data_IF_581515171408
#
_entry.id   IF_581515171408
#
_cell.length_a   1.000
_cell.length_b   1.000
_cell.length_c   1.000
_cell.angle_alpha   90.00
_cell.angle_beta   90.00
_cell.angle_gamma   90.00
#
_symmetry.space_group_name_H-M   'P 1'
#
loop_
_entity.id
_entity.type
_entity.pdbx_description
1 polymer ?
#
# COMPACT_ATOMS: atom_id res chain seq x y z
N UNK A 1 26.80 9.36 -17.07
CA UNK A 1 25.14 9.08 -15.70
C UNK A 1 25.88 8.18 -15.12
N UNK A 2 25.40 8.14 -13.60
CA UNK A 2 26.36 6.97 -12.48
C UNK A 2 24.92 6.52 -12.07
N UNK A 3 24.72 5.26 -12.60
CA UNK A 3 23.39 4.69 -12.28
C UNK A 3 23.65 4.69 -10.76
N UNK A 4 21.99 3.98 -10.53
CA UNK A 4 21.83 3.71 -9.22
C UNK A 4 22.09 2.51 -8.62
N UNK A 5 23.01 2.10 -7.33
CA UNK A 5 23.29 0.85 -6.86
C UNK A 5 23.08 0.40 -5.43
N UNK A 6 22.15 -0.25 -5.50
CA UNK A 6 21.64 -1.06 -3.64
C UNK A 6 22.79 -0.75 -3.13
N UNK A 7 23.77 -0.97 -3.22
CA UNK A 7 25.20 -1.45 -2.23
C UNK A 7 25.72 0.13 -1.79
N UNK A 8 25.58 0.90 -2.71
CA UNK A 8 26.49 2.53 -2.81
C UNK A 8 24.95 3.41 -2.07
N UNK A 9 23.82 3.10 -2.58
CA UNK A 9 22.24 3.61 -1.68
C UNK A 9 22.55 5.20 -2.70
N UNK A 10 22.96 5.25 -3.41
CA UNK A 10 23.08 6.60 -4.27
C UNK A 10 23.35 6.47 -6.11
N UNK A 11 22.85 7.43 -6.94
CA UNK A 11 23.06 7.76 -7.92
C UNK A 11 23.30 8.82 -8.68
N UNK A 12 23.98 9.39 -9.75
CA UNK A 12 24.28 10.64 -9.91
C UNK A 12 24.74 11.15 -11.54
N UNK A 13 25.12 12.07 -11.30
CA UNK A 13 25.83 12.39 -12.71
C UNK A 13 27.06 13.10 -13.20
N UNK A 14 27.87 12.89 -13.65
CA UNK A 14 29.22 13.16 -13.76
C UNK A 14 28.98 14.21 -15.09
N UNK A 15 29.27 15.68 -15.05
CA UNK A 15 28.66 16.88 -15.33
C UNK A 15 30.04 17.36 -16.14
N UNK A 16 29.96 18.14 -17.75
CA UNK A 16 30.96 18.31 -18.92
C UNK A 16 32.29 19.56 -18.15
N UNK A 17 32.32 19.54 -17.14
CA UNK A 17 32.57 20.54 -16.52
C UNK A 17 33.60 20.04 -15.41
N UNK A 18 33.51 18.24 -15.47
CA UNK A 18 34.76 17.60 -14.55
C UNK A 18 33.66 17.19 -13.20
N UNK A 19 32.49 18.17 -13.01
CA UNK A 19 32.10 18.24 -11.71
C UNK A 19 31.45 16.86 -11.31
N UNK A 20 31.50 16.37 -10.42
CA UNK A 20 30.30 15.14 -9.83
C UNK A 20 29.48 15.33 -9.08
N UNK A 21 27.46 15.14 -9.16
CA UNK A 21 27.17 15.27 -8.18
C UNK A 21 25.78 13.74 -8.05
N UNK A 22 26.32 13.85 -6.91
CA UNK A 22 25.24 12.39 -6.41
C UNK A 22 24.18 12.88 -5.85
N UNK A 23 22.87 11.92 -5.98
CA UNK A 23 22.09 11.99 -4.52
C UNK A 23 22.00 10.53 -3.88
N UNK A 24 21.56 10.34 -3.21
CA UNK A 24 21.33 9.07 -1.94
C UNK A 24 20.72 9.39 -0.80
N UNK A 25 21.11 7.90 -0.28
CA UNK A 25 20.77 8.37 1.38
C UNK A 25 21.57 8.82 2.53
N UNK A 26 21.26 9.72 3.11
CA UNK A 26 21.91 11.01 3.66
C UNK A 26 23.38 9.73 4.50
N UNK A 27 23.47 9.10 5.20
CA UNK A 27 24.24 8.22 5.35
C UNK A 27 25.54 7.78 4.31
N UNK A 28 24.70 7.61 3.43
CA UNK A 28 26.12 7.18 1.69
C UNK A 28 26.13 8.16 1.61
N UNK A 29 26.10 9.45 1.63
CA UNK A 29 26.38 10.78 1.02
C UNK A 29 27.40 11.28 1.82
N UNK A 30 27.06 11.24 2.87
CA UNK A 30 28.10 11.98 4.07
C UNK A 30 29.14 10.96 4.65
N UNK A 31 29.25 9.76 4.18
CA UNK A 31 30.30 8.65 4.14
C UNK A 31 32.03 9.59 3.48
N UNK A 32 31.98 10.32 2.15
CA UNK A 32 32.63 10.26 1.71
C UNK A 32 32.81 11.77 1.56
N UNK A 33 32.54 12.38 2.09
CA UNK A 33 32.93 14.02 2.61
C UNK A 33 33.62 14.35 3.92
N UNK A 34 34.50 14.83 3.50
CA UNK A 34 35.91 15.47 4.49
C UNK A 34 34.83 16.37 5.54
N UNK A 35 34.84 16.13 6.70
CA UNK A 35 33.92 17.40 8.10
C UNK A 35 32.52 16.52 8.02
N UNK A 36 32.44 15.30 7.39
CA UNK A 36 30.87 15.29 7.77
C UNK A 36 29.67 15.93 7.06
N UNK A 37 28.62 15.92 7.88
CA UNK A 37 27.17 16.68 7.42
C UNK A 37 27.21 17.70 8.77
N UNK A 38 27.03 18.80 8.07
CA UNK A 38 26.51 20.14 9.13
C UNK A 38 25.80 19.84 10.34
N UNK A 39 25.93 20.16 11.63
CA UNK A 39 24.86 20.20 12.54
C UNK A 39 23.47 20.45 12.27
N UNK A 40 22.89 21.56 11.46
CA UNK A 40 21.85 22.01 11.28
C UNK A 40 21.26 21.26 10.19
N UNK A 41 22.31 20.27 9.12
CA UNK A 41 21.65 19.52 8.42
C UNK A 41 21.30 17.94 9.14
N UNK A 42 21.74 17.35 9.95
CA UNK A 42 21.25 16.57 10.59
C UNK A 42 20.01 17.14 12.00
N UNK A 43 19.91 17.82 11.55
CA UNK A 43 18.72 18.22 12.59
C UNK A 43 17.56 18.03 11.94
N UNK A 44 17.88 19.18 10.55
CA UNK A 44 16.89 18.91 9.08
C UNK A 44 16.69 17.17 8.90
N UNK A 45 17.33 16.17 9.09
CA UNK A 45 17.43 15.28 8.74
C UNK A 45 16.56 13.87 9.48
N UNK A 46 16.87 14.78 11.20
CA UNK A 46 15.77 13.81 11.95
C UNK A 46 14.39 14.28 11.78
N UNK A 47 14.54 15.65 11.53
CA UNK A 47 13.02 16.24 11.49
C UNK A 47 12.18 15.64 10.31
N UNK A 48 12.87 15.69 9.07
CA UNK A 48 12.16 15.26 7.79
C UNK A 48 11.63 13.44 8.08
N UNK A 49 12.66 12.98 8.84
CA UNK A 49 12.57 11.37 8.97
C UNK A 49 11.57 11.03 10.35
N UNK A 50 11.10 11.91 11.06
CA UNK A 50 10.58 12.30 12.20
C UNK A 50 8.74 12.57 11.43
N UNK A 51 8.85 13.41 10.36
CA UNK A 51 7.45 13.85 9.49
C UNK A 51 7.18 12.57 8.80
N UNK A 52 7.61 11.39 8.74
CA UNK A 52 7.56 10.69 8.49
C UNK A 52 7.98 9.88 6.75
N UNK A 53 8.78 10.64 6.36
CA UNK A 53 9.63 11.15 4.86
C UNK A 53 10.81 11.07 4.40
N UNK A 54 11.67 10.34 3.64
CA UNK A 54 12.66 9.92 3.25
C UNK A 54 13.32 11.41 3.42
N UNK A 55 14.54 11.16 4.00
CA UNK A 55 15.70 12.39 3.55
C UNK A 55 16.64 11.61 2.80
N UNK A 56 16.80 12.42 1.47
CA UNK A 56 18.17 11.98 0.35
C UNK A 56 18.91 13.38 0.59
N UNK A 57 19.87 12.89 0.63
CA UNK A 57 21.24 14.17 0.50
C UNK A 57 21.52 14.80 -1.26
N UNK A 58 22.01 15.60 -1.51
CA UNK A 58 22.54 15.87 -2.54
C UNK A 58 24.25 16.53 -2.28
N UNK A 59 25.02 15.83 -2.83
CA UNK A 59 26.40 16.35 -3.02
C UNK A 59 26.96 16.74 -4.14
N UNK A 60 27.69 18.19 -4.52
CA UNK A 60 28.10 18.52 -5.29
C UNK A 60 29.68 18.72 -4.91
N UNK A 61 30.85 17.99 -6.09
CA UNK A 61 32.21 18.01 -5.61
C UNK A 61 32.74 17.77 -4.69
N UNK A 62 32.08 17.18 -3.31
CA UNK A 62 32.60 16.73 -2.02
C UNK A 62 31.95 17.44 -1.43
N UNK A 63 31.20 18.53 -1.58
CA UNK A 63 30.31 19.47 -0.69
C UNK A 63 28.69 18.81 -0.66
N UNK A 64 28.23 18.81 0.42
CA UNK A 64 26.60 18.51 0.85
C UNK A 64 25.71 20.12 0.57
N UNK A 65 24.63 19.70 -0.52
CA UNK A 65 24.09 20.75 -0.82
C UNK A 65 22.78 21.28 -0.39
N UNK A 66 22.31 20.31 0.26
CA UNK A 66 20.87 20.08 0.96
C UNK A 66 20.50 18.79 1.10
N UNK A 67 19.26 18.76 1.36
CA UNK A 67 18.40 17.71 1.70
C UNK A 67 17.20 17.88 0.86
N UNK A 68 16.81 16.73 0.09
CA UNK A 68 15.60 16.50 -0.38
C UNK A 68 14.97 15.62 0.39
N UNK A 69 13.34 16.25 0.65
CA UNK A 69 12.57 15.81 1.46
C UNK A 69 11.71 14.86 0.23
N UNK A 70 11.41 13.22 0.44
CA UNK A 70 10.64 12.67 -0.26
C UNK A 70 10.00 12.03 1.11
N UNK A 71 8.76 12.25 0.10
CA UNK A 71 7.04 12.52 0.84
C UNK A 71 6.75 11.23 0.25
N UNK A 72 5.60 9.98 0.27
CA UNK A 72 4.61 9.23 -0.37
C UNK A 72 3.65 10.15 -0.34
N UNK A 73 2.90 10.68 -1.17
CA UNK A 73 1.39 11.33 -0.69
C UNK A 73 0.21 10.28 -0.86
N UNK A 74 -0.44 10.28 0.18
CA UNK A 74 -1.78 9.74 0.09
C UNK A 74 -2.83 10.32 -0.77
N UNK A 75 -3.40 9.87 -1.85
CA UNK A 75 -4.17 9.82 -2.66
C UNK A 75 -5.24 10.41 -2.14
N UNK A 76 -5.78 11.69 -2.69
CA UNK A 76 -6.76 12.42 -2.16
C UNK A 76 -8.34 11.54 -2.28
N UNK A 77 -9.05 11.66 -1.43
CA UNK A 77 -10.04 10.97 -1.16
C UNK A 77 -9.87 9.52 0.27
N UNK A 78 -8.40 9.17 0.00
CA UNK A 78 -8.31 7.80 0.54
C UNK A 78 -8.92 7.63 2.09
N UNK A 79 -8.30 8.90 3.18
CA UNK A 79 -9.06 9.09 4.28
C UNK A 79 -10.70 8.36 4.33
N UNK A 80 -11.59 9.47 3.71
CA UNK A 80 -13.10 9.42 3.73
C UNK A 80 -13.37 8.02 3.24
N UNK A 81 -12.71 7.19 1.89
CA UNK A 81 -13.34 5.94 1.77
C UNK A 81 -12.91 4.84 2.87
N UNK A 82 -11.24 5.02 3.50
CA UNK A 82 -11.76 4.04 4.83
C UNK A 82 -12.25 4.29 6.04
N UNK A 83 -12.87 6.18 6.27
CA UNK A 83 -13.66 5.89 7.26
C UNK A 83 -14.84 5.33 6.74
N UNK A 84 -15.54 5.18 5.18
CA UNK A 84 -16.69 4.52 4.90
C UNK A 84 -16.61 2.87 5.00
N UNK A 85 -14.91 2.32 4.93
CA UNK A 85 -14.95 0.88 5.20
C UNK A 85 -15.41 1.12 6.84
N UNK A 86 -14.84 1.20 7.48
CA UNK A 86 -15.12 1.18 8.90
C UNK A 86 -16.54 1.53 9.63
N UNK A 87 -17.00 2.12 9.02
CA UNK A 87 -18.68 2.17 9.03
C UNK A 87 -19.36 1.00 8.60
N UNK A 88 -18.81 0.41 7.11
CA UNK A 88 -19.76 -0.93 7.08
C UNK A 88 -19.08 -2.29 8.11
N UNK A 89 -18.07 -1.81 8.97
CA UNK A 89 -17.57 -3.14 9.70
C UNK A 89 -16.18 -3.81 9.12
N UNK A 90 -15.34 -2.93 8.68
CA UNK A 90 -14.65 -3.65 7.56
C UNK A 90 -13.18 -2.65 8.50
N UNK A 91 -12.34 -3.90 9.05
CA UNK A 91 -10.73 -3.36 9.41
C UNK A 91 -10.11 -3.49 8.66
N UNK A 92 -9.81 -2.42 8.68
CA UNK A 92 -8.31 -2.02 7.31
C UNK A 92 -6.87 -2.21 8.15
N UNK A 93 -5.96 -2.37 7.11
CA UNK A 93 -4.53 -3.21 7.84
C UNK A 93 -3.55 -2.85 6.35
N UNK A 94 -2.56 -1.70 7.03
CA UNK A 94 -1.93 -1.28 5.39
C UNK A 94 -0.78 -2.42 6.06
N UNK A 95 0.03 -3.16 5.27
CA UNK A 95 0.93 -3.78 5.46
C UNK A 95 2.26 -3.03 4.27
N UNK A 96 3.48 -2.68 4.61
CA UNK A 96 4.47 -2.14 3.89
C UNK A 96 6.07 -2.39 3.92
N UNK A 97 6.63 -2.58 3.47
CA UNK A 97 8.42 -2.86 3.04
C UNK A 97 9.08 -1.56 4.34
N UNK A 98 8.38 -0.63 4.04
CA UNK A 98 8.95 0.80 4.85
C UNK A 98 8.92 0.86 6.04
N UNK A 99 9.92 1.52 6.98
CA UNK A 99 10.36 1.70 8.45
C UNK A 99 8.77 1.92 9.23
N UNK A 100 9.02 1.46 10.56
CA UNK A 100 8.02 1.89 11.00
C UNK A 100 7.49 3.53 11.55
N UNK A 101 8.59 4.13 11.31
CA UNK A 101 8.07 5.69 11.41
C UNK A 101 7.17 6.26 10.27
N UNK A 102 7.79 6.08 9.18
CA UNK A 102 7.00 6.24 7.81
C UNK A 102 6.12 5.42 7.57
N UNK A 103 5.68 4.56 8.05
CA UNK A 103 4.30 3.43 8.40
C UNK A 103 3.26 3.95 9.00
N UNK A 104 3.89 4.48 10.09
CA UNK A 104 3.06 5.02 11.17
C UNK A 104 2.34 6.11 10.40
N UNK A 105 3.08 7.14 10.18
CA UNK A 105 3.00 8.40 9.43
C UNK A 105 2.04 8.53 8.45
N UNK A 106 2.09 7.57 7.49
CA UNK A 106 1.30 7.11 6.32
C UNK A 106 0.10 6.05 6.63
N UNK A 107 0.38 5.35 7.80
CA UNK A 107 -0.95 5.03 8.29
C UNK A 107 -1.83 5.80 8.65
N UNK A 108 -1.63 7.23 9.72
CA UNK A 108 -2.33 8.15 10.22
C UNK A 108 -2.68 9.01 8.92
N UNK A 109 -2.32 9.36 8.18
CA UNK A 109 -2.60 10.73 6.99
C UNK A 109 -3.89 9.62 6.15
N UNK A 110 -3.89 8.43 6.31
CA UNK A 110 -4.59 7.27 5.32
C UNK A 110 -5.59 7.47 6.08
N UNK A 111 -5.50 7.08 7.50
CA UNK A 111 -6.66 7.16 8.69
C UNK A 111 -6.82 5.18 8.45
N UNK A 112 -5.87 4.48 7.96
CA UNK A 112 -6.35 2.91 8.28
C UNK A 112 -6.31 2.42 9.67
N UNK A 113 -6.84 1.49 9.98
CA UNK A 113 -6.92 0.85 11.47
C UNK A 113 -5.46 0.36 12.06
N UNK A 114 -4.94 0.00 11.23
CA UNK A 114 -3.21 -0.64 12.09
C UNK A 114 -2.58 -0.72 10.66
N UNK A 115 -1.42 -1.05 11.15
CA UNK A 115 -0.29 -1.42 9.99
C UNK A 115 1.17 -2.34 10.47
N UNK A 116 1.62 -2.54 9.16
CA UNK A 116 2.79 -3.92 9.53
C UNK A 116 4.05 -3.30 8.64
N UNK A 117 4.70 -2.86 9.77
CA UNK A 117 5.94 -1.63 8.90
C UNK A 117 7.33 -3.12 8.69
N UNK A 118 8.09 -2.62 7.56
CA UNK A 118 9.27 -3.77 7.35
C UNK A 118 8.68 -5.23 7.16
N UNK A 119 7.72 -5.19 6.61
CA UNK A 119 6.75 -6.36 6.37
C UNK A 119 7.49 -7.61 5.35
N UNK A 120 8.61 -8.47 5.51
CA UNK A 120 9.02 -9.40 4.27
C UNK A 120 7.59 -10.30 3.44
N UNK A 121 7.40 -11.01 2.05
CA UNK A 121 6.53 -11.46 2.00
C UNK A 121 6.22 -12.21 2.68
N UNK A 122 6.92 -13.71 3.35
CA UNK A 122 6.16 -14.43 4.04
C UNK A 122 5.53 -13.47 5.49
N UNK A 123 5.45 -12.48 6.05
CA UNK A 123 5.16 -12.26 6.99
C UNK A 123 4.07 -11.43 6.36
N UNK A 124 3.30 -11.26 5.17
CA UNK A 124 2.18 -10.76 4.45
C UNK A 124 1.49 -11.99 4.61
N UNK A 125 2.27 -13.20 3.97
CA UNK A 125 0.90 -14.20 3.74
C UNK A 125 0.80 -15.03 5.51
N UNK A 126 1.35 -15.33 6.39
CA UNK A 126 1.45 -14.55 7.63
C UNK A 126 -0.03 -14.34 8.29
N UNK A 127 0.36 -13.24 7.77
CA UNK A 127 -0.81 -12.75 8.58
C UNK A 127 -2.22 -12.62 8.06
N UNK A 128 -2.53 -13.00 6.59
CA UNK A 128 -3.51 -13.47 6.41
C UNK A 128 -3.83 -14.71 6.04
N UNK A 129 -3.13 -16.05 6.67
CA UNK A 129 -3.13 -16.60 7.07
C UNK A 129 -4.22 -16.69 8.53
N UNK A 130 -2.98 -16.06 9.47
CA UNK A 130 -3.60 -15.73 10.61
C UNK A 130 -5.57 -15.30 11.07
N UNK A 131 -5.29 -14.43 9.95
CA UNK A 131 -6.38 -13.53 10.26
C UNK A 131 -7.69 -14.63 9.58
N UNK A 132 -7.31 -15.13 8.76
CA UNK A 132 -8.42 -16.14 8.37
C UNK A 132 -8.63 -17.15 9.44
N UNK A 133 -7.29 -17.65 10.04
CA UNK A 133 -7.60 -19.00 11.24
C UNK A 133 -8.91 -18.01 12.16
N UNK A 134 -8.82 -17.15 12.36
CA UNK A 134 -9.66 -16.08 13.44
C UNK A 134 -10.71 -16.20 13.30
N UNK A 135 -11.39 -16.31 11.90
CA UNK A 135 -12.67 -16.57 11.10
C UNK A 135 -12.77 -15.09 10.33
N UNK A 136 -11.80 -14.65 9.72
CA UNK A 136 -12.14 -13.52 9.39
C UNK A 136 -11.98 -13.86 7.62
N UNK A 137 -12.71 -13.21 6.95
CA UNK A 137 -12.85 -12.93 4.89
C UNK A 137 -11.57 -11.87 5.33
N UNK A 138 -10.87 -12.24 4.15
CA UNK A 138 -8.95 -11.61 4.10
C UNK A 138 -9.28 -10.78 2.09
N UNK A 139 -9.68 -9.81 1.99
CA UNK A 139 -9.48 -9.13 0.73
C UNK A 139 -8.40 -8.95 0.89
N UNK A 140 -7.24 -8.43 -0.20
CA UNK A 140 -5.86 -8.32 -0.63
C UNK A 140 -5.37 -7.35 -1.71
N UNK A 141 -5.16 -5.90 -1.70
CA UNK A 141 -4.85 -5.27 -3.09
C UNK A 141 -3.28 -5.23 -2.76
N UNK A 142 -2.70 -5.41 -4.00
CA UNK A 142 -1.02 -5.19 -4.11
C UNK A 142 -0.98 -5.05 -5.65
N UNK A 143 0.24 -4.75 -6.38
CA UNK A 143 1.05 -4.68 -7.98
C UNK A 143 2.43 -5.57 -7.93
N UNK A 144 2.92 -5.63 -6.79
CA UNK A 144 4.42 -6.40 -7.33
C UNK A 144 4.63 -7.83 -7.02
N UNK A 145 5.30 -8.28 -7.84
CA UNK A 145 5.69 -9.97 -8.19
C UNK A 145 5.59 -10.57 -6.51
N UNK A 146 6.12 -9.91 -5.62
CA UNK A 146 6.44 -10.36 -4.33
C UNK A 146 4.35 -10.20 -3.63
N UNK A 147 3.81 -9.69 -4.02
CA UNK A 147 2.55 -9.77 -3.61
C UNK A 147 1.75 -10.83 -3.99
N UNK A 148 2.48 -11.61 -5.12
CA UNK A 148 1.54 -12.29 -5.92
C UNK A 148 0.79 -13.59 -5.19
N UNK A 149 1.92 -14.02 -4.24
CA UNK A 149 1.51 -15.33 -3.46
C UNK A 149 0.68 -14.94 -1.88
N UNK A 150 0.82 -13.62 -1.67
CA UNK A 150 -0.51 -13.42 -0.81
C UNK A 150 -1.63 -12.75 -1.44
N UNK A 151 -1.88 -12.21 -2.94
CA UNK A 151 -3.13 -12.21 -3.07
C UNK A 151 -3.74 -13.49 -3.40
N UNK A 152 -2.82 -14.57 -4.03
CA UNK A 152 -3.61 -16.11 -3.78
C UNK A 152 -3.84 -16.66 -2.78
N UNK A 153 -3.02 -16.32 -1.50
CA UNK A 153 -3.49 -16.70 -0.10
C UNK A 153 -5.06 -16.21 0.40
N UNK A 154 -5.49 -14.89 -0.22
CA UNK A 154 -6.43 -14.40 0.42
C UNK A 154 -7.62 -14.75 -0.53
N UNK A 155 -8.67 -14.42 0.18
CA UNK A 155 -10.34 -14.91 -0.18
C UNK A 155 -10.88 -13.94 -1.25
N UNK A 156 -10.20 -12.37 -1.45
CA UNK A 156 -10.20 -11.73 -2.41
C UNK A 156 -9.19 -11.11 -2.89
N UNK A 157 -7.91 -11.44 -3.84
CA UNK A 157 -7.82 -10.76 -4.14
C UNK A 157 -7.19 -10.22 -5.25
N UNK A 158 -6.64 -8.33 -5.35
CA UNK A 158 -6.78 -7.31 -6.46
C UNK A 158 -6.04 -6.94 -6.83
N UNK A 159 -5.39 -7.28 -7.80
CA UNK A 159 -4.06 -6.89 -8.49
C UNK A 159 -4.30 -5.56 -9.21
N UNK A 160 -3.34 -4.73 -8.73
CA UNK A 160 -3.50 -3.35 -10.11
C UNK A 160 -2.93 -3.45 -11.39
N UNK A 161 -3.41 -2.75 -12.49
CA UNK A 161 -2.95 -2.83 -13.55
C UNK A 161 -1.67 -2.83 -13.86
N UNK A 162 -1.26 -1.39 -13.41
CA UNK A 162 0.48 -1.41 -13.39
C UNK A 162 1.15 -2.21 -12.65
N UNK A 163 0.34 -3.14 -12.11
CA UNK A 163 0.77 -4.43 -11.54
C UNK A 163 1.41 -5.52 -12.29
N UNK A 164 2.47 -6.47 -11.89
CA UNK A 164 3.30 -7.63 -12.52
C UNK A 164 2.45 -8.37 -13.25
N UNK A 165 2.71 -8.91 -14.12
CA UNK A 165 1.96 -10.37 -14.84
C UNK A 165 1.49 -11.51 -14.10
N UNK A 166 3.12 -11.73 -13.18
CA UNK A 166 2.45 -12.55 -12.01
C UNK A 166 1.09 -12.10 -10.90
N UNK A 167 1.18 -10.61 -10.55
CA UNK A 167 0.41 -10.63 -9.49
C UNK A 167 -1.06 -10.33 -10.42
N UNK A 168 -1.16 -10.15 -11.40
CA UNK A 168 -2.14 -10.48 -12.67
C UNK A 168 -2.92 -11.51 -12.62
N UNK A 169 -2.46 -12.46 -12.70
CA UNK A 169 -2.12 -13.83 -12.56
C UNK A 169 -3.08 -14.67 -11.69
N UNK A 170 -2.19 -13.77 -10.52
CA UNK A 170 -2.44 -14.75 -9.23
C UNK A 170 -4.13 -14.15 -8.37
N UNK A 171 -4.42 -12.53 -8.92
CA UNK A 171 -5.82 -12.15 -8.11
C UNK A 171 -6.87 -12.75 -8.89
N UNK A 172 -7.80 -12.40 -8.18
CA UNK A 172 -9.08 -12.89 -8.37
C UNK A 172 -9.47 -11.95 -9.66
N UNK A 173 -9.34 -10.68 -9.73
CA UNK A 173 -9.67 -9.32 -10.03
C UNK A 173 -8.51 -8.30 -10.50
N UNK A 174 -8.71 -7.46 -11.29
CA UNK A 174 -8.05 -6.91 -11.93
C UNK A 174 -8.51 -5.15 -12.05
N UNK A 175 -7.99 -4.45 -10.90
CA UNK A 175 -8.71 -2.97 -10.99
C UNK A 175 -7.33 -2.21 -12.15
N UNK A 176 -8.34 -1.88 -13.24
CA UNK A 176 -7.43 -1.03 -14.60
C UNK A 176 -7.29 0.66 -14.12
N UNK A 177 -7.81 1.21 -12.76
CA UNK A 177 -7.28 2.68 -12.34
C UNK A 177 -6.37 2.56 -11.56
N UNK A 178 -5.92 1.62 -10.66
CA UNK A 178 -5.22 1.54 -10.19
C UNK A 178 -4.84 2.43 -9.03
N UNK A 179 -6.43 2.05 -8.49
CA UNK A 179 -6.91 2.58 -7.12
C UNK A 179 -7.37 1.95 -6.13
N UNK A 180 -6.76 1.62 -5.10
CA UNK A 180 -6.81 0.40 -3.88
C UNK A 180 -8.52 0.69 -3.35
N UNK A 181 -8.53 2.00 -3.32
CA UNK A 181 -10.16 2.15 -3.05
C UNK A 181 -11.41 1.50 -3.50
N UNK A 182 -10.81 1.29 -4.50
CA UNK A 182 -12.45 0.82 -5.52
C UNK A 182 -12.67 -0.45 -4.93
N UNK A 183 -11.94 -1.61 -3.63
CA UNK A 183 -11.95 -2.33 -3.03
C UNK A 183 -13.55 -2.12 -2.56
N UNK A 184 -13.88 -1.07 -1.93
CA UNK A 184 -15.30 -0.57 -1.40
C UNK A 184 -16.36 -0.48 -2.61
N UNK A 185 -16.26 -0.53 -3.62
CA UNK A 185 -17.35 -0.74 -4.62
C UNK A 185 -17.39 -2.04 -5.05
N UNK A 186 -16.56 -3.17 -4.88
CA UNK A 186 -16.63 -4.45 -5.28
C UNK A 186 -17.16 -4.94 -3.96
N UNK A 187 -17.36 -4.41 -2.97
CA UNK A 187 -17.92 -5.07 -1.82
C UNK A 187 -19.46 -4.60 -1.44
N UNK A 188 -19.45 -2.99 -2.05
CA UNK A 188 -20.66 -2.44 -2.16
C UNK A 188 -21.67 -3.15 -3.00
N UNK A 189 -21.06 -3.87 -4.39
CA UNK A 189 -21.14 -4.12 -5.72
C UNK A 189 -22.03 -5.65 -5.35
N UNK A 190 -21.32 -6.22 -4.76
CA UNK A 190 -21.24 -7.86 -3.87
C UNK A 190 -22.23 -7.87 -3.10
N UNK A 191 -22.65 -7.11 -1.71
CA UNK A 191 -23.82 -6.62 -0.85
C UNK A 191 -24.75 -6.95 -1.39
N UNK A 192 -25.13 -5.60 -2.64
CA UNK A 192 -26.32 -5.53 -3.49
C UNK A 192 -26.69 -6.84 -4.03
N UNK A 193 -26.00 -7.88 -4.12
CA UNK A 193 -26.16 -8.73 -6.06
C UNK A 193 -26.86 -9.63 -4.56
N UNK A 194 -26.00 -10.19 -3.27
CA UNK A 194 -26.67 -11.17 -2.25
C UNK A 194 -27.99 -10.94 -1.56
N UNK A 195 -27.88 -9.46 -1.58
CA UNK A 195 -29.51 -9.24 -0.83
C UNK A 195 -30.60 -9.36 -1.87
N UNK A 196 -30.03 -8.99 -3.40
CA UNK A 196 -31.35 -9.10 -3.97
C UNK A 196 -31.60 -10.11 -4.57
N UNK A 197 -30.53 -11.35 -4.96
CA UNK A 197 -30.66 -12.71 -4.82
C UNK A 197 -31.75 -13.48 -3.44
N UNK A 198 -31.45 -13.00 -1.96
CA UNK A 198 -31.73 -13.64 -0.77
C UNK A 198 -33.48 -12.63 -1.22
N UNK A 199 -33.79 -11.43 -1.30
CA UNK A 199 -34.75 -11.39 -1.38
C UNK A 199 -35.61 -11.83 -2.77
N UNK A 200 -35.14 -12.24 -3.56
CA UNK A 200 -36.12 -12.65 -5.00
C UNK A 200 -36.55 -14.04 -4.14
N UNK A 201 -35.52 -15.02 -3.82
CA UNK A 201 -35.76 -16.01 -3.00
C UNK A 201 -36.60 -15.94 -2.03
N UNK A 202 -36.66 -15.58 -1.41
CA UNK A 202 -37.39 -15.67 -0.08
C UNK A 202 -38.89 -15.19 -0.72
N UNK A 203 -39.36 -14.25 -1.62
CA UNK A 203 -40.75 -13.79 -2.42
C UNK A 203 -40.87 -15.53 -3.30
N UNK A 204 -39.94 -15.86 -3.63
CA UNK A 204 -40.64 -16.26 -4.80
C UNK A 204 -40.85 -17.97 -3.57
N UNK A 205 -40.37 -18.17 -2.45
CA UNK A 205 -40.76 -19.19 -1.68
C UNK A 205 -42.14 -19.02 -0.77
N UNK A 206 -42.23 -17.39 -0.59
CA UNK A 206 -43.92 -17.13 -0.04
C UNK A 206 -44.88 -17.03 -1.22
N UNK A 207 -44.89 -17.03 -2.23
CA UNK A 207 -45.75 -17.15 -3.44
C UNK A 207 -45.91 -18.37 -3.48
N UNK A 208 -45.22 -19.33 -3.71
CA UNK A 208 -44.95 -20.64 -4.01
C UNK A 208 -46.03 -21.13 -2.41
N UNK A 209 -45.81 -20.74 -1.30
CA UNK A 209 -46.74 -21.08 -0.27
C UNK A 209 -48.33 -20.46 -0.48
N UNK A 210 -48.16 -19.64 -1.15
CA UNK A 210 -49.99 -18.97 -1.57
C UNK A 210 -50.00 -19.58 -2.36
N UNK A 211 -49.84 -19.98 -3.66
CA UNK A 211 -50.26 -20.96 -4.75
C UNK A 211 -50.50 -21.89 -4.00
N UNK A 212 -49.99 -22.72 -3.49
CA UNK A 212 -50.56 -23.89 -2.79
C UNK A 212 -51.60 -24.02 -2.02
N UNK A 213 -52.63 -22.50 -1.52
CA UNK A 213 -53.40 -22.63 -1.09
C UNK A 213 -54.50 -22.35 -1.58
N UNK A 214 -54.14 -21.91 -3.38
CA UNK A 214 -55.28 -21.39 -4.49
C UNK A 214 -55.64 -22.19 -5.20
N UNK A 215 -54.62 -23.30 -5.50
CA UNK A 215 -54.40 -24.69 -6.26
C UNK A 215 -55.02 -25.92 -6.14
N UNK A 216 -55.01 -25.96 -4.44
CA UNK A 216 -55.21 -26.89 -4.09
C UNK A 216 -56.06 -26.59 -2.93
N UNK A 217 -57.29 -27.49 -3.15
CA UNK A 217 -58.34 -27.14 -2.01
C UNK A 217 -58.87 -27.61 -0.86
#
# INVERSE_FOLDING_TARGET
FVPFRAETRSSGVHLTDGRTVLKGAVDAIARDVDGGMPREMVVATERIAGLGATPLAIRDNGRIMGLIELKDTVKEGLPERFAEFRKMGIRTVMVTGDNPLTAATIAKEAGVDDFIAEAKPEDKIGFIRKEQADGHLVAMTGDGTNDAPALAQSDVGMAMNSGTSAAKEAANMVDLDSDPTKLLEVIAIGKQLLITRGSITTFSIANDVAKYFAILP
#
